data_IF_121582177058
#
_entry.id   IF_121582177058
#
_cell.length_a   1.000
_cell.length_b   1.000
_cell.length_c   1.000
_cell.angle_alpha   90.00
_cell.angle_beta   90.00
_cell.angle_gamma   90.00
#
_symmetry.space_group_name_H-M   'P 1'
#
loop_
_entity.id
_entity.type
_entity.pdbx_description
1 polymer ?
#
# COMPACT_ATOMS: atom_id res chain seq x y z
N UNK A 1 30.41 39.72 -2.62
CA UNK A 1 28.89 39.12 -2.26
C UNK A 1 28.63 37.91 -2.93
N UNK A 2 29.14 38.10 -4.42
CA UNK A 2 27.92 37.49 -5.55
C UNK A 2 27.95 35.97 -5.56
N UNK A 3 29.24 35.21 -5.07
CA UNK A 3 29.74 34.31 -5.97
C UNK A 3 29.43 32.93 -4.97
N UNK A 4 29.05 33.25 -3.89
CA UNK A 4 28.37 32.23 -2.47
C UNK A 4 27.20 32.01 -2.63
N UNK A 5 26.06 32.84 -3.15
CA UNK A 5 24.63 33.07 -3.64
C UNK A 5 24.51 32.04 -4.13
N UNK A 6 24.89 32.00 -5.86
CA UNK A 6 25.05 30.71 -7.26
C UNK A 6 24.90 29.71 -6.51
N UNK A 7 26.17 29.09 -5.42
CA UNK A 7 26.71 27.94 -5.24
C UNK A 7 25.46 27.57 -4.28
N UNK A 8 24.69 27.73 -2.98
CA UNK A 8 23.60 27.93 -2.48
C UNK A 8 22.78 27.76 -2.91
N UNK A 9 21.79 28.36 -4.03
CA UNK A 9 20.72 28.73 -5.33
C UNK A 9 21.00 27.14 -5.68
N UNK A 10 22.68 26.83 -6.11
CA UNK A 10 21.77 25.35 -7.06
C UNK A 10 21.96 24.38 -6.08
N UNK A 11 22.92 24.28 -4.81
CA UNK A 11 22.37 23.23 -4.16
C UNK A 11 21.23 23.21 -3.45
N UNK A 12 20.09 24.32 -3.40
CA UNK A 12 18.49 24.47 -2.90
C UNK A 12 18.05 23.46 -4.16
N UNK A 13 18.14 24.29 -5.57
CA UNK A 13 17.52 23.94 -6.46
C UNK A 13 18.11 22.36 -7.05
N UNK A 14 19.27 21.53 -6.55
CA UNK A 14 19.59 19.78 -6.84
C UNK A 14 19.09 19.07 -5.77
N UNK A 15 19.08 19.75 -4.75
CA UNK A 15 18.37 18.92 -3.33
C UNK A 15 17.57 18.41 -3.31
N UNK A 16 16.11 18.93 -3.82
CA UNK A 16 14.94 18.18 -4.00
C UNK A 16 15.31 16.98 -5.36
N UNK A 17 15.98 17.17 -6.38
CA UNK A 17 16.69 16.38 -7.42
C UNK A 17 17.36 15.10 -6.79
N UNK A 18 18.66 15.68 -5.74
CA UNK A 18 19.20 14.20 -4.89
C UNK A 18 18.43 13.61 -4.38
N UNK A 19 17.38 14.40 -3.47
CA UNK A 19 16.48 13.71 -2.50
C UNK A 19 15.37 13.05 -3.14
N UNK A 20 14.94 13.26 -4.34
CA UNK A 20 13.93 12.22 -5.44
C UNK A 20 14.95 11.09 -5.40
N UNK A 21 15.88 11.28 -6.62
CA UNK A 21 16.31 9.96 -6.92
C UNK A 21 16.55 8.72 -5.62
N UNK A 22 17.01 9.24 -4.82
CA UNK A 22 16.78 8.50 -3.98
C UNK A 22 15.92 7.99 -2.69
N UNK A 23 14.49 8.90 -2.70
CA UNK A 23 13.32 7.83 -2.76
C UNK A 23 12.70 7.14 -3.07
N UNK A 24 12.73 7.32 -5.01
CA UNK A 24 13.36 6.75 -5.83
C UNK A 24 13.38 5.05 -6.19
N UNK A 25 14.46 4.99 -5.50
CA UNK A 25 15.52 4.03 -5.38
C UNK A 25 14.81 3.23 -4.05
N UNK A 26 14.30 3.66 -3.38
CA UNK A 26 13.40 2.87 -2.21
C UNK A 26 12.36 2.79 -2.00
N UNK A 27 11.64 2.95 -3.21
CA UNK A 27 10.50 2.45 -3.35
C UNK A 27 10.43 1.21 -3.98
N UNK A 28 10.07 0.27 -3.13
CA UNK A 28 9.11 -1.46 -3.30
C UNK A 28 7.91 -1.17 -4.25
N UNK A 29 8.36 -2.13 -5.33
CA UNK A 29 7.29 -2.04 -5.92
C UNK A 29 5.96 -3.32 -5.76
N UNK A 30 5.23 -3.14 -6.11
CA UNK A 30 4.26 -4.11 -5.81
C UNK A 30 4.31 -5.82 -5.89
N UNK A 31 4.76 -5.74 -6.91
CA UNK A 31 5.63 -7.24 -7.45
C UNK A 31 6.45 -7.81 -6.57
N UNK A 32 7.30 -6.95 -5.77
CA UNK A 32 8.39 -7.19 -4.97
C UNK A 32 8.16 -8.08 -4.11
N UNK A 33 8.99 -9.28 -3.39
CA UNK A 33 8.48 -10.28 -2.72
C UNK A 33 8.33 -9.61 -1.21
N UNK A 34 8.96 -8.83 -0.70
CA UNK A 34 8.85 -7.56 0.54
C UNK A 34 6.87 -7.55 0.57
N UNK A 35 6.76 -6.52 -0.18
CA UNK A 35 4.92 -6.32 0.31
C UNK A 35 3.98 -7.57 -0.05
N UNK A 36 4.53 -8.13 -1.34
CA UNK A 36 4.30 -9.52 -1.29
C UNK A 36 3.43 -10.49 0.12
N UNK A 37 4.10 -10.45 0.50
CA UNK A 37 4.57 -11.34 1.64
C UNK A 37 3.85 -10.64 3.14
N UNK A 38 4.56 -9.17 2.94
CA UNK A 38 3.25 -8.47 4.00
C UNK A 38 1.99 -8.53 3.47
N UNK A 39 1.48 -8.65 2.52
CA UNK A 39 0.11 -8.69 1.98
C UNK A 39 -0.64 -9.96 2.71
N UNK A 40 -0.04 -11.33 2.37
CA UNK A 40 -0.08 -12.80 2.53
C UNK A 40 -0.57 -12.75 4.46
N UNK A 41 0.53 -12.25 4.94
CA UNK A 41 0.75 -12.17 6.69
C UNK A 41 -0.42 -11.84 6.97
N UNK A 42 -0.40 -10.12 6.24
CA UNK A 42 -1.93 -9.74 6.76
C UNK A 42 -3.26 -10.00 6.35
N UNK A 43 -3.15 -10.77 5.78
CA UNK A 43 -4.91 -11.32 5.53
C UNK A 43 -5.04 -13.01 5.19
N UNK A 44 -3.60 -13.68 6.25
CA UNK A 44 -3.89 -14.42 7.67
C UNK A 44 -3.97 -14.42 8.72
N UNK A 45 -3.46 -13.18 9.23
CA UNK A 45 -4.19 -12.71 10.33
C UNK A 45 -5.03 -12.47 10.57
N UNK A 46 -6.03 -11.62 9.26
CA UNK A 46 -7.43 -10.99 9.35
C UNK A 46 -8.11 -12.39 9.28
N UNK A 47 -7.80 -13.58 8.63
CA UNK A 47 -8.37 -14.90 8.63
C UNK A 47 -8.43 -15.77 9.62
N UNK A 48 -7.33 -15.64 10.43
CA UNK A 48 -7.04 -16.18 12.01
C UNK A 48 -8.38 -15.76 12.95
N UNK A 49 -8.21 -14.50 12.62
CA UNK A 49 -9.20 -13.36 13.66
C UNK A 49 -10.28 -13.59 13.45
N UNK A 50 -10.70 -13.78 12.28
CA UNK A 50 -12.08 -14.30 11.67
C UNK A 50 -12.76 -15.79 12.25
N UNK A 51 -11.42 -16.83 12.13
CA UNK A 51 -11.87 -18.33 12.32
C UNK A 51 -11.99 -18.38 13.86
N UNK A 52 -11.35 -17.66 14.75
CA UNK A 52 -11.26 -17.75 16.08
C UNK A 52 -12.72 -17.46 16.55
N UNK A 53 -13.31 -18.17 17.50
CA UNK A 53 -14.84 -18.63 18.06
C UNK A 53 -15.09 -17.24 19.13
N UNK A 54 -14.44 -15.97 19.13
CA UNK A 54 -14.79 -15.05 20.32
C UNK A 54 -15.65 -14.25 19.44
N UNK A 55 -16.83 -13.30 19.50
CA UNK A 55 -17.44 -13.27 18.45
C UNK A 55 -17.35 -11.65 18.55
N UNK A 56 -15.89 -11.04 18.58
CA UNK A 56 -15.87 -9.79 18.53
C UNK A 56 -14.18 -9.24 17.78
N UNK A 57 -13.82 -10.30 17.76
CA UNK A 57 -12.49 -10.33 16.95
C UNK A 57 -12.64 -9.65 14.98
N UNK A 58 -13.84 -10.08 14.72
CA UNK A 58 -14.02 -9.74 13.35
C UNK A 58 -13.77 -8.11 13.43
N UNK A 59 -14.02 -7.98 14.20
CA UNK A 59 -13.51 -6.06 14.47
C UNK A 59 -12.76 -5.81 14.36
N UNK A 60 -11.67 -6.90 14.88
CA UNK A 60 -10.12 -6.18 15.22
C UNK A 60 -9.59 -6.03 13.57
N UNK A 61 -10.29 -7.71 13.15
CA UNK A 61 -10.19 -7.85 11.48
C UNK A 61 -10.47 -6.59 10.65
N UNK A 62 -11.63 -6.22 10.85
CA UNK A 62 -12.22 -4.99 10.14
C UNK A 62 -11.66 -3.62 10.28
N UNK A 63 -10.97 -3.58 11.15
CA UNK A 63 -10.09 -2.38 11.67
C UNK A 63 -8.20 -2.60 11.16
N UNK A 64 -7.95 -4.01 11.02
CA UNK A 64 -6.78 -3.90 10.54
C UNK A 64 -6.76 -4.01 8.72
N UNK A 65 -8.09 -4.42 8.47
CA UNK A 65 -7.83 -4.63 7.16
C UNK A 65 -8.23 -3.34 6.33
N UNK A 66 -8.75 -2.45 6.85
CA UNK A 66 -9.02 -0.91 6.61
C UNK A 66 -7.60 -0.34 7.10
N UNK A 67 -6.79 -0.17 8.49
CA UNK A 67 -5.76 -0.03 8.66
C UNK A 67 -4.67 -0.44 7.50
N UNK A 68 -4.76 -1.18 6.62
CA UNK A 68 -4.37 -2.19 5.46
C UNK A 68 -4.45 -1.23 4.42
N UNK A 69 -5.21 -1.18 3.84
CA UNK A 69 -5.90 -0.62 2.86
C UNK A 69 -5.36 1.16 2.81
N UNK A 70 -5.88 1.20 3.81
CA UNK A 70 -5.21 3.12 4.08
C UNK A 70 -3.37 2.90 4.02
N UNK A 71 -2.87 2.52 4.49
CA UNK A 71 -1.29 1.82 4.06
C UNK A 71 -1.07 2.32 3.25
N UNK A 72 -1.59 0.87 2.17
CA UNK A 72 -1.58 0.78 0.33
C UNK A 72 -1.75 2.14 0.25
N UNK A 73 -3.10 3.02 0.14
CA UNK A 73 -3.46 3.91 -0.77
C UNK A 73 -2.28 5.37 -0.17
N UNK A 74 -1.30 5.10 1.08
CA UNK A 74 -0.54 6.38 0.72
C UNK A 74 1.10 6.23 -0.04
N UNK A 75 0.93 5.58 -0.66
CA UNK A 75 1.58 4.63 -1.94
C UNK A 75 2.00 6.12 -2.63
N UNK A 76 3.00 6.32 -2.94
CA UNK A 76 3.79 7.78 -3.95
C UNK A 76 3.25 7.54 -5.17
N UNK A 77 2.88 6.43 -5.87
CA UNK A 77 2.44 6.52 -7.30
C UNK A 77 0.83 7.34 -6.98
N UNK A 78 -0.18 7.31 -6.26
CA UNK A 78 -0.79 7.81 -5.59
C UNK A 78 -1.04 9.66 -5.24
N UNK A 79 0.60 10.00 -4.87
CA UNK A 79 1.28 11.23 -4.80
C UNK A 79 0.62 12.22 -6.00
N UNK A 80 0.25 13.39 -5.70
CA UNK A 80 -0.11 14.59 -7.06
C UNK A 80 1.21 14.89 -7.27
N UNK A 81 2.46 14.48 -6.54
CA UNK A 81 4.20 15.19 -7.02
C UNK A 81 4.56 14.06 -7.70
N UNK A 82 4.40 13.04 -7.17
CA UNK A 82 5.61 11.94 -7.47
C UNK A 82 4.99 10.96 -8.33
N UNK A 83 3.71 10.36 -8.32
CA UNK A 83 2.94 9.92 -9.30
C UNK A 83 3.22 10.00 -10.85
N UNK A 84 2.97 11.34 -11.46
CA UNK A 84 3.06 11.70 -12.67
C UNK A 84 4.30 11.23 -12.99
N UNK A 85 5.75 11.28 -12.39
CA UNK A 85 6.98 10.92 -12.76
C UNK A 85 7.30 9.41 -12.55
N UNK A 86 6.76 8.77 -11.67
CA UNK A 86 6.55 7.39 -11.90
C UNK A 86 5.78 6.76 -12.91
N UNK A 87 4.90 7.25 -13.46
CA UNK A 87 3.73 7.11 -14.65
C UNK A 87 4.54 7.18 -16.34
N UNK A 88 5.73 7.94 -15.68
CA UNK A 88 6.41 8.45 -16.80
C UNK A 88 7.95 7.37 -17.02
N UNK A 89 8.41 6.92 -16.14
CA UNK A 89 9.58 6.11 -15.89
C UNK A 89 8.72 4.61 -16.70
N UNK A 90 7.53 4.06 -16.63
CA UNK A 90 6.72 3.20 -16.66
C UNK A 90 6.46 2.88 -17.84
N UNK A 91 6.42 1.58 -18.74
CA UNK A 91 5.67 1.82 -19.64
C UNK A 91 4.22 2.03 -19.40
N UNK A 92 2.97 2.11 -20.16
CA UNK A 92 1.59 1.92 -20.19
C UNK A 92 1.18 0.81 -19.60
N UNK A 93 1.80 -0.62 -20.45
CA UNK A 93 1.10 -1.74 -19.34
C UNK A 93 1.72 -1.53 -17.78
N UNK A 94 2.84 -1.46 -17.71
CA UNK A 94 3.21 -1.59 -16.30
C UNK A 94 2.49 -0.35 -15.17
N UNK A 95 2.49 0.50 -15.83
CA UNK A 95 1.66 1.70 -14.76
C UNK A 95 0.29 0.95 -14.34
N UNK A 96 -0.36 0.39 -15.49
CA UNK A 96 -2.06 -0.49 -15.57
C UNK A 96 -1.83 -1.03 -14.41
N UNK A 97 -0.59 -2.29 -14.05
CA UNK A 97 0.19 -3.47 -13.41
C UNK A 97 0.09 -2.92 -12.07
N UNK A 98 0.52 -2.05 -12.27
CA UNK A 98 1.46 -0.89 -10.99
C UNK A 98 -0.16 -1.23 -10.39
N UNK A 99 -1.04 -0.10 -10.37
CA UNK A 99 -2.02 0.00 -9.92
C UNK A 99 -2.88 -1.09 -9.73
N UNK A 100 -3.05 -2.31 -10.71
CA UNK A 100 -4.03 -3.29 -10.32
C UNK A 100 -3.13 -4.08 -9.08
N UNK A 101 -1.89 -4.45 -9.09
CA UNK A 101 -1.42 -5.09 -7.99
C UNK A 101 -1.68 -4.41 -6.71
N UNK A 102 -1.15 -2.91 -6.39
CA UNK A 102 -1.08 -2.24 -5.39
C UNK A 102 -3.21 -2.35 -4.64
N UNK A 103 -3.95 -1.95 -5.86
CA UNK A 103 -5.37 -2.65 -5.41
C UNK A 103 -5.72 -3.99 -5.07
N UNK A 104 -5.01 -4.91 -5.84
CA UNK A 104 -5.08 -6.20 -5.09
C UNK A 104 -4.36 -6.46 -3.44
N UNK A 105 -3.39 -5.84 -3.50
CA UNK A 105 -2.45 -5.77 -2.15
C UNK A 105 -3.20 -5.00 -1.05
N UNK A 106 -3.80 -3.93 -1.08
CA UNK A 106 -4.67 -3.15 -0.94
C UNK A 106 -6.16 -3.62 -0.03
N UNK A 107 -6.80 -4.46 -0.85
CA UNK A 107 -8.12 -5.12 -0.97
C UNK A 107 -8.13 -6.47 -0.27
N UNK A 108 -6.96 -7.48 -0.53
CA UNK A 108 -7.11 -8.30 -0.25
C UNK A 108 -7.39 -8.43 1.58
N UNK A 109 -6.59 -8.52 2.33
CA UNK A 109 -7.21 -8.23 3.57
C UNK A 109 -8.87 -8.45 3.95
N UNK A 110 -9.25 -7.17 3.35
CA UNK A 110 -10.83 -7.04 3.41
C UNK A 110 -11.57 -7.97 2.98
N UNK A 111 -11.59 -8.72 1.68
CA UNK A 111 -12.03 -9.56 0.88
C UNK A 111 -12.39 -10.85 1.73
N UNK A 112 -11.03 -10.99 2.32
CA UNK A 112 -11.05 -12.31 3.37
C UNK A 112 -11.67 -11.75 4.74
N UNK A 113 -11.46 -10.38 5.28
CA UNK A 113 -12.35 -10.15 6.54
C UNK A 113 -13.69 -10.34 6.09
N UNK A 114 -14.50 -9.76 4.35
CA UNK A 114 -15.87 -9.78 4.70
C UNK A 114 -16.38 -11.32 4.16
N UNK A 115 -15.56 -12.20 3.36
CA UNK A 115 -15.70 -13.58 3.64
C UNK A 115 -15.87 -14.18 4.59
N UNK A 116 -14.98 -14.26 5.62
CA UNK A 116 -14.91 -15.14 6.78
C UNK A 116 -16.25 -13.93 7.51
N UNK A 117 -16.52 -12.90 7.52
CA UNK A 117 -17.89 -12.63 8.04
C UNK A 117 -19.29 -13.24 7.48
N UNK A 118 -19.19 -13.28 6.43
CA UNK A 118 -20.47 -13.97 5.54
C UNK A 118 -20.39 -15.38 5.77
N UNK A 119 -19.61 -15.78 6.40
CA UNK A 119 -19.62 -17.25 6.77
C UNK A 119 -19.90 -17.53 7.96
N UNK A 120 -19.57 -16.80 8.38
CA UNK A 120 -19.81 -16.64 9.73
C UNK A 120 -21.56 -16.52 10.51
N UNK A 121 -21.96 -15.41 9.24
CA UNK A 121 -23.07 -15.36 9.11
C UNK A 121 -24.39 -16.51 8.88
N UNK A 122 -23.92 -17.05 8.12
CA UNK A 122 -24.50 -17.67 7.37
C UNK A 122 -25.09 -19.30 8.57
N UNK A 123 -23.27 -19.77 9.00
CA UNK A 123 -23.23 -20.57 9.97
C UNK A 123 -24.15 -20.07 11.00
N UNK A 124 -24.09 -19.15 11.67
CA UNK A 124 -24.61 -18.75 12.81
C UNK A 124 -26.16 -18.06 12.40
N UNK A 125 -26.62 -18.37 11.56
CA UNK A 125 -28.08 -17.98 11.19
C UNK A 125 -28.85 -19.04 10.99
N UNK A 126 -28.29 -20.58 11.08
CA UNK A 126 -29.12 -22.05 11.11
C UNK A 126 -29.39 -22.69 12.38
N UNK A 127 -29.10 -21.75 13.49
CA UNK A 127 -29.37 -22.38 14.72
C UNK A 127 -30.88 -21.38 15.43
#
# INVERSE_FOLDING_TARGET
MGRYAYRVALGVMLFPGLCWAEVLDKQQAPWEPAPVLATLVMSMLCALLMLWRRGRLWRVACALSVFWAFVWFQNDFFSADVGPVLQAELTSTEARTYVGLLLVEALLPAVVTLGGLLRWRLVSGQD
#
